data_IF_065179023358
#
_entry.id   IF_065179023358
#
_cell.length_a   1.000
_cell.length_b   1.000
_cell.length_c   1.000
_cell.angle_alpha   90.00
_cell.angle_beta   90.00
_cell.angle_gamma   90.00
#
_symmetry.space_group_name_H-M   'P 1'
#
loop_
_entity.id
_entity.type
_entity.pdbx_description
1 polymer ?
#
# COMPACT_ATOMS: atom_id res chain seq x y z
N UNK A 1 -8.94 -13.05 -14.44
CA UNK A 1 -8.69 -14.48 -15.27
C UNK A 1 -8.13 -14.14 -16.55
N UNK A 2 -8.80 -13.80 -17.26
CA UNK A 2 -8.52 -13.56 -18.98
C UNK A 2 -6.68 -13.77 -19.01
N UNK A 3 -6.34 -11.94 -17.73
CA UNK A 3 -4.87 -11.30 -17.99
C UNK A 3 -4.10 -12.44 -17.88
N UNK A 4 -4.23 -13.72 -16.87
CA UNK A 4 -3.65 -14.55 -16.43
C UNK A 4 -3.96 -15.82 -17.41
N UNK A 5 -4.55 -16.02 -18.28
CA UNK A 5 -4.89 -16.93 -19.40
C UNK A 5 -4.09 -16.46 -20.71
N UNK A 6 -4.00 -15.51 -21.04
CA UNK A 6 -3.28 -14.50 -22.14
C UNK A 6 -1.42 -14.88 -21.50
N UNK A 7 -1.36 -14.41 -20.54
CA UNK A 7 -0.33 -14.30 -19.81
C UNK A 7 0.65 -15.81 -20.29
N UNK A 8 -0.11 -16.81 -19.71
CA UNK A 8 0.24 -18.22 -19.45
C UNK A 8 0.41 -19.13 -21.10
N UNK A 9 -0.47 -18.66 -21.85
CA UNK A 9 -0.44 -18.67 -23.48
C UNK A 9 0.99 -18.44 -24.18
N UNK A 10 1.09 -16.74 -24.03
CA UNK A 10 2.13 -15.99 -24.01
C UNK A 10 3.87 -16.79 -23.77
N UNK A 11 3.49 -17.46 -22.17
CA UNK A 11 4.77 -18.23 -22.02
C UNK A 11 5.16 -19.77 -22.51
N UNK A 12 3.46 -20.47 -22.96
CA UNK A 12 4.03 -21.91 -22.97
C UNK A 12 3.74 -22.48 -21.33
N UNK A 13 3.81 -22.07 -20.54
CA UNK A 13 3.31 -22.65 -18.97
C UNK A 13 2.29 -21.96 -18.26
N UNK A 14 1.67 -22.97 -17.65
CA UNK A 14 0.53 -23.01 -16.50
C UNK A 14 1.43 -21.78 -14.93
N UNK A 15 0.54 -21.41 -14.68
CA UNK A 15 1.04 -20.87 -13.57
C UNK A 15 0.64 -21.76 -12.32
N UNK A 16 1.28 -22.30 -10.96
CA UNK A 16 0.77 -22.97 -10.37
C UNK A 16 0.00 -22.61 -8.99
N UNK A 17 0.20 -20.96 -8.93
CA UNK A 17 -0.02 -20.44 -7.81
C UNK A 17 -0.19 -18.61 -8.23
N UNK A 18 -0.83 -18.03 -7.29
CA UNK A 18 -1.30 -16.72 -7.72
C UNK A 18 -0.51 -15.67 -6.28
N UNK A 19 0.07 -14.50 -6.54
CA UNK A 19 0.16 -13.60 -5.32
C UNK A 19 -0.50 -12.22 -5.46
N UNK A 20 -0.98 -11.73 -4.62
CA UNK A 20 -1.28 -10.00 -4.84
C UNK A 20 0.16 -9.18 -4.65
N UNK A 21 -0.35 -8.13 -5.93
CA UNK A 21 0.75 -7.71 -6.40
C UNK A 21 1.18 -6.82 -4.92
N UNK A 22 0.15 -6.77 -3.62
CA UNK A 22 0.11 -5.86 -2.69
C UNK A 22 -1.35 -5.56 -1.70
N UNK A 23 -1.23 -5.83 -0.62
CA UNK A 23 -2.34 -5.15 0.17
C UNK A 23 -2.71 -4.51 -0.42
N UNK A 24 -4.67 -4.96 -0.34
CA UNK A 24 -5.41 -3.88 -0.14
C UNK A 24 -6.42 -4.46 -0.31
N UNK A 25 -7.57 -3.33 -0.32
CA UNK A 25 -9.12 -4.47 -0.54
C UNK A 25 -9.39 -4.61 -1.64
N UNK A 26 -9.20 -3.60 -2.77
CA UNK A 26 -9.09 -4.30 -4.41
C UNK A 26 -8.17 -5.26 -4.52
N UNK A 27 -6.36 -5.12 -4.40
CA UNK A 27 -5.66 -6.06 -4.96
C UNK A 27 -5.76 -7.56 -4.80
N UNK A 28 -6.09 -7.19 -3.18
CA UNK A 28 -5.70 -8.46 -2.47
C UNK A 28 -7.29 -9.43 -3.33
N UNK A 29 -8.38 -8.92 -3.18
CA UNK A 29 -9.55 -9.49 -3.05
C UNK A 29 -9.60 -10.21 -4.85
N UNK A 30 -9.01 -9.36 -5.74
CA UNK A 30 -8.78 -9.57 -7.52
C UNK A 30 -7.56 -11.26 -7.40
N UNK A 31 -6.56 -11.06 -6.55
CA UNK A 31 -5.69 -12.14 -7.00
C UNK A 31 -6.89 -13.37 -5.86
N UNK A 32 -7.50 -13.49 -5.03
CA UNK A 32 -8.11 -14.27 -4.33
C UNK A 32 -9.23 -14.65 -5.32
N UNK A 33 -9.98 -14.06 -6.03
CA UNK A 33 -10.26 -14.03 -7.22
C UNK A 33 -10.30 -15.02 -8.36
N UNK A 34 -8.79 -14.88 -8.66
CA UNK A 34 -8.73 -15.31 -10.10
C UNK A 34 -8.14 -16.86 -9.29
N UNK A 35 -7.70 -16.92 -8.00
CA UNK A 35 -7.00 -18.21 -7.48
C UNK A 35 -8.00 -18.95 -7.33
N UNK A 36 -9.22 -18.86 -6.85
CA UNK A 36 -10.83 -19.21 -6.44
C UNK A 36 -11.16 -19.99 -8.04
N UNK A 37 -11.49 -18.69 -8.74
CA UNK A 37 -11.74 -19.24 -10.19
C UNK A 37 -11.30 -20.41 -10.75
N UNK A 38 -9.61 -20.15 -10.79
CA UNK A 38 -8.84 -20.98 -11.35
C UNK A 38 -8.74 -22.25 -10.73
N UNK A 39 -8.92 -22.52 -9.46
CA UNK A 39 -8.50 -23.64 -8.63
C UNK A 39 -6.72 -23.64 -8.36
N UNK A 40 -6.25 -22.24 -8.17
CA UNK A 40 -5.00 -22.82 -8.04
C UNK A 40 -4.78 -22.18 -6.61
N UNK A 41 -3.81 -22.51 -6.28
CA UNK A 41 -3.26 -22.13 -4.66
C UNK A 41 -2.92 -20.41 -4.79
N UNK A 42 -3.27 -19.68 -3.76
CA UNK A 42 -2.92 -18.49 -3.52
C UNK A 42 -1.07 -18.36 -2.22
N UNK A 43 -0.75 -17.32 -2.37
CA UNK A 43 0.56 -17.38 -1.90
C UNK A 43 0.22 -16.35 -0.10
N UNK A 44 0.77 -16.95 0.42
CA UNK A 44 0.49 -16.27 1.85
C UNK A 44 1.77 -14.59 2.05
N UNK A 45 1.44 -14.03 0.85
CA UNK A 45 2.45 -13.10 1.13
C UNK A 45 1.98 -11.95 -0.33
N UNK A 46 2.80 -10.91 0.01
CA UNK A 46 2.63 -10.05 -1.11
C UNK A 46 3.94 -9.15 -1.56
N UNK A 47 3.77 -8.30 -2.89
CA UNK A 47 4.86 -7.67 -3.30
C UNK A 47 5.04 -6.40 -2.34
N UNK A 48 4.56 -5.75 -1.44
CA UNK A 48 5.22 -4.52 -0.60
C UNK A 48 4.95 -5.04 0.93
N UNK A 49 4.08 -5.65 1.26
CA UNK A 49 3.42 -5.42 2.71
C UNK A 49 2.43 -4.49 2.91
N UNK A 50 2.18 -3.46 2.02
CA UNK A 50 1.68 -2.25 2.17
C UNK A 50 0.86 -2.21 0.99
N UNK A 51 -0.45 -1.15 0.91
CA UNK A 51 -0.18 -0.31 -0.28
C UNK A 51 0.77 0.76 -0.72
N UNK A 52 0.77 0.83 -1.91
CA UNK A 52 1.95 1.58 -2.53
C UNK A 52 1.45 2.41 -3.63
N UNK A 53 1.85 3.68 -3.67
CA UNK A 53 1.38 4.58 -4.88
C UNK A 53 1.83 4.36 -6.06
N UNK A 54 3.10 3.79 -5.85
CA UNK A 54 3.46 3.66 -7.35
C UNK A 54 3.68 1.70 -7.81
N UNK A 55 3.60 1.59 -8.86
CA UNK A 55 3.73 0.11 -9.59
C UNK A 55 5.59 -0.18 -9.25
N UNK A 56 5.93 0.73 -9.67
CA UNK A 56 7.45 -0.02 -9.12
C UNK A 56 8.01 0.05 -7.55
N UNK A 57 7.20 0.53 -6.63
CA UNK A 57 7.61 0.38 -5.48
C UNK A 57 6.79 -1.06 -4.65
N UNK A 58 7.64 -2.11 -5.29
CA UNK A 58 7.70 -3.56 -4.85
C UNK A 58 8.92 -4.08 -4.30
N UNK A 59 8.73 -4.76 -3.23
CA UNK A 59 10.19 -6.05 -3.55
C UNK A 59 10.76 -6.48 -4.26
N UNK A 60 10.27 -6.68 -5.20
CA UNK A 60 10.46 -7.52 -6.26
C UNK A 60 11.47 -6.56 -7.08
N UNK A 61 11.76 -5.36 -7.44
CA UNK A 61 12.20 -4.50 -7.54
C UNK A 61 13.76 -4.23 -7.22
N UNK A 62 13.53 -4.40 -6.04
CA UNK A 62 14.62 -4.71 -5.06
C UNK A 62 15.58 -5.86 -5.03
N UNK A 63 14.68 -7.15 -5.47
CA UNK A 63 15.84 -8.14 -6.04
C UNK A 63 15.95 -8.24 -7.37
N UNK A 64 15.75 -7.43 -8.00
CA UNK A 64 15.37 -7.07 -9.60
C UNK A 64 14.76 -8.01 -10.48
N UNK A 65 14.05 -8.51 -9.95
CA UNK A 65 12.97 -9.33 -10.61
C UNK A 65 11.97 -8.91 -11.40
N UNK A 66 11.82 -8.69 -13.43
CA UNK A 66 11.57 -8.00 -13.96
C UNK A 66 10.13 -7.83 -13.82
N UNK A 67 9.12 -7.07 -14.62
CA UNK A 67 7.91 -6.51 -14.03
C UNK A 67 6.98 -6.95 -15.75
N UNK A 68 7.53 -7.55 -16.71
CA UNK A 68 7.58 -7.75 -17.89
C UNK A 68 7.99 -9.11 -18.11
N UNK A 69 7.74 -9.90 -18.96
CA UNK A 69 6.26 -9.86 -19.78
C UNK A 69 5.02 -9.88 -19.02
N UNK A 70 4.24 -8.83 -19.25
CA UNK A 70 3.41 -8.21 -18.41
C UNK A 70 1.59 -8.34 -19.87
N UNK A 71 0.09 -8.64 -18.80
CA UNK A 71 -0.33 -8.84 -20.00
C UNK A 71 -1.97 -7.47 -18.96
N UNK A 72 -1.64 -6.32 -19.55
CA UNK A 72 -2.85 -5.66 -18.83
C UNK A 72 -4.43 -5.87 -19.68
N UNK A 73 -5.61 -5.68 -18.72
CA UNK A 73 -6.69 -5.53 -19.48
C UNK A 73 -7.87 -4.82 -19.19
N UNK A 74 -8.80 -4.22 -19.83
CA UNK A 74 -9.93 -3.63 -19.21
C UNK A 74 -10.59 -4.34 -18.16
N UNK A 75 -11.89 -3.06 -17.82
CA UNK A 75 -12.76 -4.33 -16.53
C UNK A 75 -13.65 -5.24 -17.26
N UNK A 76 -14.07 -5.46 -18.52
CA UNK A 76 -14.90 -6.04 -19.71
C UNK A 76 -13.78 -7.53 -19.98
N UNK A 77 -12.37 -6.93 -19.99
CA UNK A 77 -11.32 -7.93 -20.70
C UNK A 77 -11.38 -8.14 -21.86
N UNK A 78 -12.10 -7.45 -22.55
CA UNK A 78 -12.59 -7.33 -23.89
C UNK A 78 -11.20 -6.41 -24.96
N UNK A 79 -10.72 -5.87 -24.24
CA UNK A 79 -9.18 -4.75 -24.24
C UNK A 79 -8.57 -5.44 -23.66
N UNK A 80 -7.51 -6.19 -24.33
CA UNK A 80 -6.50 -7.07 -23.91
C UNK A 80 -4.88 -6.40 -24.53
N UNK A 81 -3.96 -5.90 -23.28
CA UNK A 81 -2.20 -5.69 -24.25
C UNK A 81 -1.89 -6.34 -23.74
N UNK A 82 -0.73 -7.18 -24.53
CA UNK A 82 0.86 -8.08 -24.02
C UNK A 82 1.60 -7.05 -24.36
N UNK A 83 2.47 -7.04 -22.86
CA UNK A 83 3.57 -5.89 -22.99
C UNK A 83 4.51 -6.87 -22.42
N UNK A 84 5.52 -7.31 -23.61
CA UNK A 84 6.64 -8.24 -23.92
C UNK A 84 7.77 -7.86 -23.13
N UNK A 85 8.37 -6.60 -23.22
CA UNK A 85 9.47 -6.30 -23.03
C UNK A 85 8.97 -4.57 -22.19
N UNK A 86 9.77 -3.90 -20.99
CA UNK A 86 9.74 -2.86 -21.35
C UNK A 86 11.20 -2.36 -20.08
N UNK A 87 12.00 -1.27 -20.61
CA UNK A 87 13.27 -0.89 -20.01
C UNK A 87 13.08 -0.72 -18.41
N UNK A 88 11.98 -0.35 -17.75
CA UNK A 88 12.12 -0.54 -16.45
C UNK A 88 10.97 -0.55 -15.85
N UNK A 89 10.64 -0.84 -14.62
CA UNK A 89 9.03 -0.58 -13.83
C UNK A 89 8.66 0.84 -14.18
N UNK A 90 9.20 2.24 -14.33
CA UNK A 90 8.74 3.47 -14.77
C UNK A 90 7.78 3.33 -16.23
N UNK A 91 8.96 2.92 -16.81
CA UNK A 91 8.24 2.77 -18.34
C UNK A 91 6.82 1.70 -18.17
N UNK A 92 7.27 0.62 -17.89
CA UNK A 92 5.71 -0.25 -17.48
C UNK A 92 4.37 0.65 -16.79
N UNK A 93 4.79 1.39 -15.67
CA UNK A 93 4.01 2.55 -14.75
C UNK A 93 3.08 3.32 -16.39
N UNK A 94 4.11 4.30 -17.01
CA UNK A 94 3.51 5.40 -18.07
C UNK A 94 2.46 4.60 -18.76
N UNK A 95 2.77 2.96 -19.22
CA UNK A 95 2.09 2.92 -20.04
C UNK A 95 1.14 1.97 -19.88
N UNK A 96 0.70 1.32 -18.23
CA UNK A 96 -0.11 1.12 -17.69
C UNK A 96 -1.40 2.10 -17.30
N UNK A 97 -1.07 3.24 -17.12
CA UNK A 97 -1.47 4.56 -16.96
C UNK A 97 -2.52 5.16 -17.87
N UNK A 98 -1.47 5.26 -18.49
CA UNK A 98 -2.19 4.98 -20.21
C UNK A 98 -3.50 4.48 -20.24
N UNK A 99 -2.98 3.46 -20.20
CA UNK A 99 -4.60 2.13 -20.11
C UNK A 99 -5.47 2.63 -19.51
N UNK A 100 -4.85 3.32 -18.20
CA UNK A 100 -6.03 3.13 -17.10
C UNK A 100 -6.49 4.89 -17.46
N UNK A 101 -6.33 5.80 -18.38
CA UNK A 101 -6.64 6.67 -18.02
C UNK A 101 -7.81 6.56 -19.37
N UNK A 102 -7.37 5.87 -20.51
CA UNK A 102 -8.48 5.06 -21.52
C UNK A 102 -9.62 4.33 -21.24
N UNK A 103 -9.20 3.43 -20.14
CA UNK A 103 -10.12 2.32 -19.51
C UNK A 103 -11.09 2.96 -18.91
N UNK A 104 -11.29 3.83 -18.06
CA UNK A 104 -12.54 4.15 -16.93
C UNK A 104 -11.80 3.85 -15.89
N UNK A 105 -10.48 4.58 -15.40
CA UNK A 105 -9.19 4.15 -14.36
C UNK A 105 -8.81 3.27 -14.00
N UNK A 106 -9.14 2.02 -14.68
CA UNK A 106 -9.29 0.24 -14.20
C UNK A 106 -8.45 -0.39 -15.16
N UNK A 107 -7.66 -0.98 -14.54
CA UNK A 107 -6.59 -1.68 -15.40
C UNK A 107 -6.34 -2.98 -14.91
N UNK A 108 -6.79 -3.83 -15.13
CA UNK A 108 -6.49 -5.31 -14.41
C UNK A 108 -5.07 -5.89 -14.85
N UNK A 109 -3.97 -6.32 -14.07
CA UNK A 109 -2.46 -6.51 -15.27
C UNK A 109 -2.57 -8.20 -14.05
N UNK A 110 -1.76 -9.12 -15.18
CA UNK A 110 -0.80 -10.25 -15.03
C UNK A 110 0.70 -9.79 -14.93
N UNK A 111 1.23 -10.09 -13.85
CA UNK A 111 2.61 -9.30 -14.07
C UNK A 111 3.76 -10.11 -13.44
N UNK A 112 4.77 -10.18 -13.11
CA UNK A 112 5.89 -10.49 -12.36
C UNK A 112 5.81 -12.16 -11.52
N UNK A 113 6.08 -12.62 -13.15
CA UNK A 113 6.34 -13.89 -13.13
C UNK A 113 7.57 -14.34 -11.80
N UNK A 114 7.65 -15.26 -11.04
CA UNK A 114 7.91 -15.62 -10.07
C UNK A 114 8.32 -17.32 -10.57
N UNK A 115 9.61 -17.60 -10.19
CA UNK A 115 10.09 -19.32 -9.27
C UNK A 115 9.49 -19.25 -8.31
N UNK A 116 9.38 -21.07 -7.98
CA UNK A 116 9.10 -20.79 -6.60
C UNK A 116 10.58 -20.69 -5.32
N UNK A 117 11.61 -20.94 -6.35
CA UNK A 117 12.42 -20.01 -5.14
C UNK A 117 12.36 -17.98 -4.88
N UNK A 118 12.18 -17.57 -5.88
CA UNK A 118 11.96 -16.08 -5.74
C UNK A 118 10.70 -15.89 -5.08
N UNK A 119 10.03 -17.24 -4.77
CA UNK A 119 8.40 -16.78 -3.84
C UNK A 119 9.07 -17.18 -2.90
N UNK A 120 10.13 -17.63 -2.14
CA UNK A 120 10.44 -17.67 -0.74
C UNK A 120 11.34 -16.44 0.00
N UNK A 121 12.07 -16.31 -1.05
CA UNK A 121 13.07 -15.25 -0.62
C UNK A 121 12.08 -13.47 -1.25
N UNK A 122 12.12 -13.51 -1.82
CA UNK A 122 11.44 -12.02 -2.71
C UNK A 122 10.20 -11.46 -1.70
N UNK A 123 8.48 -12.20 -1.90
CA UNK A 123 8.17 -11.08 -1.52
C UNK A 123 7.83 -10.77 0.14
N UNK A 124 6.68 -10.65 0.89
CA UNK A 124 6.90 -9.72 1.79
C UNK A 124 6.07 -11.19 2.48
N UNK A 125 6.46 -12.05 3.42
CA UNK A 125 5.35 -13.52 3.77
C UNK A 125 4.25 -13.01 4.69
N UNK A 126 3.21 -13.90 4.80
CA UNK A 126 2.13 -13.91 6.05
C UNK A 126 1.42 -12.92 5.86
N UNK A 127 1.39 -12.17 4.64
CA UNK A 127 0.53 -11.10 4.86
C UNK A 127 -0.92 -10.67 4.36
N UNK A 128 -1.41 -12.33 4.32
CA UNK A 128 -2.52 -12.82 3.67
C UNK A 128 -3.07 -12.92 5.14
N UNK A 129 -2.53 -14.11 5.97
CA UNK A 129 -2.69 -14.04 7.17
C UNK A 129 -2.77 -13.18 8.11
N UNK A 130 -1.88 -12.06 8.34
CA UNK A 130 -2.27 -11.28 9.20
C UNK A 130 -3.69 -10.35 8.52
N UNK A 131 -3.39 -10.01 7.45
CA UNK A 131 -5.05 -9.91 7.02
C UNK A 131 -5.91 -10.32 7.68
N UNK A 132 -6.55 -11.71 7.62
CA UNK A 132 -6.92 -12.29 8.03
C UNK A 132 -7.50 -11.97 9.29
N UNK A 133 -5.88 -11.93 10.58
CA UNK A 133 -6.15 -12.14 11.70
C UNK A 133 -6.62 -10.60 12.44
N UNK A 134 -6.14 -9.20 11.57
CA UNK A 134 -6.72 -7.88 11.44
C UNK A 134 -8.30 -7.48 11.23
N UNK A 135 -8.32 -8.20 10.52
CA UNK A 135 -10.21 -8.54 10.39
C UNK A 135 -10.77 -9.17 11.05
N UNK A 136 -10.01 -10.16 12.10
CA UNK A 136 -11.35 -11.27 13.04
C UNK A 136 -11.18 -10.16 14.37
N UNK A 137 -10.17 -9.65 14.65
CA UNK A 137 -9.95 -8.33 15.98
C UNK A 137 -10.71 -7.34 16.05
N UNK A 138 -11.03 -6.78 14.44
CA UNK A 138 -11.65 -5.73 14.12
C UNK A 138 -13.31 -6.13 14.11
N UNK A 139 -13.39 -7.15 13.89
CA UNK A 139 -15.30 -8.04 14.78
C UNK A 139 -15.25 -8.27 16.26
N UNK A 140 -14.30 -8.72 16.54
CA UNK A 140 -14.01 -10.02 17.90
C UNK A 140 -13.43 -8.77 19.15
N UNK A 141 -12.67 -7.53 18.83
CA UNK A 141 -12.04 -7.84 19.89
C UNK A 141 -13.11 -6.47 20.53
N UNK A 142 -13.22 -5.80 22.19
CA UNK A 142 -13.82 -5.03 22.84
C UNK A 142 -13.06 -3.91 22.68
N UNK A 143 -11.67 -3.76 22.59
CA UNK A 143 -10.89 -2.24 22.31
C UNK A 143 -10.30 -3.15 20.60
N UNK A 144 -10.83 -2.18 19.56
CA UNK A 144 -10.31 -2.83 18.23
C UNK A 144 -9.05 -2.19 17.64
N UNK A 145 -8.75 -0.83 18.49
CA UNK A 145 -7.58 0.19 18.27
C UNK A 145 -6.45 -0.69 18.68
N UNK A 146 -6.31 -0.71 19.90
CA UNK A 146 -5.76 -1.53 20.98
C UNK A 146 -5.04 -2.80 20.23
N UNK A 147 -6.04 -3.33 19.54
CA UNK A 147 -5.96 -5.34 19.15
C UNK A 147 -5.03 -5.18 17.93
N UNK A 148 -5.28 -3.94 17.09
CA UNK A 148 -4.54 -3.82 15.99
C UNK A 148 -3.11 -3.27 15.93
N UNK A 149 -2.74 -2.61 17.27
CA UNK A 149 -1.70 -1.87 17.24
C UNK A 149 -0.39 -3.18 18.18
N UNK A 150 -1.76 -3.86 19.12
CA UNK A 150 -0.45 -5.11 19.58
C UNK A 150 -0.10 -5.94 18.26
N UNK A 151 -1.44 -6.03 17.14
CA UNK A 151 -0.99 -7.05 16.00
C UNK A 151 0.19 -6.98 15.04
N UNK A 152 0.00 -5.48 14.84
CA UNK A 152 0.98 -4.85 14.31
C UNK A 152 2.06 -4.52 14.64
N UNK A 153 2.39 -3.95 15.94
CA UNK A 153 3.32 -3.70 16.58
C UNK A 153 3.35 -2.34 16.26
N UNK A 154 2.25 -1.71 16.02
CA UNK A 154 2.09 -0.83 15.86
C UNK A 154 2.31 0.67 16.67
N UNK A 155 2.28 2.25 16.24
CA UNK A 155 1.94 3.19 17.66
C UNK A 155 1.15 3.78 17.54
N UNK A 156 -0.04 4.15 18.53
CA UNK A 156 -0.95 5.58 17.92
C UNK A 156 -0.27 6.92 18.51
N UNK A 157 -0.16 7.24 17.16
CA UNK A 157 0.44 8.84 16.69
C UNK A 157 -0.65 9.87 17.29
N UNK A 158 -1.55 9.82 16.90
CA UNK A 158 -2.64 11.15 17.29
C UNK A 158 -3.83 10.48 17.43
N UNK A 159 -4.78 10.83 18.06
CA UNK A 159 -5.87 11.18 18.03
C UNK A 159 -6.64 12.31 18.22
N UNK A 160 -8.01 12.99 17.05
CA UNK A 160 -8.50 13.99 16.98
C UNK A 160 -9.32 13.77 15.88
N UNK A 161 -10.07 15.15 15.65
CA UNK A 161 -10.95 15.16 14.53
C UNK A 161 -10.37 15.91 13.43
N UNK A 162 -10.99 15.59 11.90
CA UNK A 162 -10.16 16.42 10.87
C UNK A 162 -10.70 18.00 10.78
N UNK A 163 -9.94 18.59 11.14
CA UNK A 163 -10.23 20.17 10.74
C UNK A 163 -10.57 20.72 9.47
N UNK A 164 -9.49 19.97 8.50
CA UNK A 164 -9.20 20.26 7.16
C UNK A 164 -9.26 19.05 6.39
N UNK A 165 -9.73 18.76 5.07
CA UNK A 165 -9.33 17.85 4.43
C UNK A 165 -9.64 18.43 2.79
N UNK A 166 -8.28 18.19 2.32
CA UNK A 166 -8.16 18.45 0.81
C UNK A 166 -7.65 17.70 -0.05
N UNK A 167 -8.50 17.07 -1.29
CA UNK A 167 -8.42 16.35 -2.47
C UNK A 167 -8.52 17.34 -3.95
N UNK A 168 -6.90 16.63 -3.96
CA UNK A 168 -6.75 16.77 -5.77
C UNK A 168 -6.51 15.81 -6.72
N UNK A 169 -6.78 15.54 -7.77
CA UNK A 169 -6.59 14.11 -8.54
C UNK A 169 -6.22 15.21 -9.93
N UNK A 170 -4.66 14.93 -9.84
CA UNK A 170 -3.80 14.89 -10.38
C UNK A 170 -2.51 13.71 -10.97
N UNK A 171 -2.30 13.56 -12.39
CA UNK A 171 -1.30 13.42 -13.33
C UNK A 171 -1.86 11.30 -12.18
N UNK A 172 -2.75 11.49 -12.51
CA UNK A 172 -3.44 9.56 -12.11
C UNK A 172 -3.04 9.08 -10.82
N UNK A 173 -3.21 10.45 -9.55
CA UNK A 173 -3.16 10.27 -8.60
C UNK A 173 -3.98 10.82 -7.59
N UNK A 174 -4.40 10.57 -6.70
CA UNK A 174 -5.45 11.41 -5.83
C UNK A 174 -4.23 11.98 -4.64
N UNK A 175 -4.09 13.14 -4.44
CA UNK A 175 -3.28 14.04 -3.26
C UNK A 175 -4.07 14.37 -2.54
N UNK A 176 -3.79 13.97 -0.84
CA UNK A 176 -4.55 14.25 -0.15
C UNK A 176 -3.86 14.79 1.24
N UNK A 177 -4.15 16.36 1.59
CA UNK A 177 -3.72 16.73 2.98
C UNK A 177 -4.70 16.97 3.88
N UNK A 178 -4.36 16.38 4.99
CA UNK A 178 -5.63 16.44 6.00
C UNK A 178 -4.69 16.85 7.43
N UNK A 179 -5.29 17.95 8.07
CA UNK A 179 -5.20 18.32 9.33
C UNK A 179 -6.00 18.21 10.34
N UNK A 180 -5.61 17.80 11.10
CA UNK A 180 -6.73 17.32 12.44
C UNK A 180 -6.22 18.14 13.55
N UNK A 181 -7.36 18.33 14.68
CA UNK A 181 -7.18 19.24 15.77
C UNK A 181 -7.76 17.99 16.86
N UNK A 182 -6.87 18.10 17.88
CA UNK A 182 -6.30 16.98 19.02
C UNK A 182 -7.14 16.81 19.84
N UNK A 183 -7.41 15.32 20.14
CA UNK A 183 -8.08 14.88 20.96
C UNK A 183 -7.81 14.11 22.36
N UNK A 184 -8.55 14.05 23.48
CA UNK A 184 -8.01 13.31 24.54
C UNK A 184 -6.70 13.65 24.83
N UNK A 185 -5.78 12.63 25.17
CA UNK A 185 -4.22 13.28 25.36
C UNK A 185 -3.37 14.03 24.58
N UNK A 186 -4.08 13.97 23.45
CA UNK A 186 -3.16 15.23 22.23
C UNK A 186 -4.03 16.60 21.96
N UNK A 187 -5.20 16.56 23.10
CA UNK A 187 -6.22 18.08 22.99
C UNK A 187 -4.45 18.95 22.85
N UNK A 188 -4.88 20.27 22.77
CA UNK A 188 -4.15 21.17 22.03
C UNK A 188 -2.76 20.99 21.04
N UNK A 189 -3.02 20.00 20.75
CA UNK A 189 -1.57 19.85 19.34
C UNK A 189 -2.59 19.64 17.88
N UNK A 190 -1.65 19.89 17.01
CA UNK A 190 -2.22 19.40 15.75
C UNK A 190 -1.89 18.55 15.02
N UNK A 191 -2.14 17.90 13.94
CA UNK A 191 -1.58 16.64 13.59
C UNK A 191 -1.75 16.53 12.12
N UNK A 192 -0.57 16.78 11.05
CA UNK A 192 -1.02 16.91 9.61
C UNK A 192 -0.64 16.17 8.66
N UNK A 193 -0.94 15.45 7.68
CA UNK A 193 -1.17 14.24 7.23
C UNK A 193 -0.89 14.53 5.66
N UNK A 194 -0.11 14.25 4.80
CA UNK A 194 0.12 14.26 3.23
C UNK A 194 0.19 12.72 2.83
N UNK A 195 -0.58 12.76 1.68
CA UNK A 195 -0.72 11.49 0.83
C UNK A 195 -1.12 11.35 -0.80
N UNK A 196 -0.32 10.48 -1.55
CA UNK A 196 -0.41 10.13 -2.38
C UNK A 196 -0.70 8.89 -2.66
N UNK A 197 -2.13 8.65 -3.22
CA UNK A 197 -3.11 7.60 -3.01
C UNK A 197 -2.74 7.11 -1.47
N UNK A 198 -1.90 6.82 -0.93
CA UNK A 198 -1.40 6.08 0.26
C UNK A 198 -1.01 7.70 1.19
N UNK A 199 -0.39 7.19 2.26
CA UNK A 199 0.04 8.11 3.21
C UNK A 199 1.40 8.24 2.82
N UNK A 200 2.02 9.17 2.90
CA UNK A 200 3.66 9.29 2.68
C UNK A 200 4.41 9.64 3.95
N UNK A 201 3.66 11.01 4.73
CA UNK A 201 4.17 11.24 6.28
C UNK A 201 3.19 12.02 6.86
N UNK A 202 3.79 12.35 8.08
CA UNK A 202 3.13 12.63 9.58
C UNK A 202 3.90 13.57 10.24
N UNK A 203 3.45 14.82 10.28
CA UNK A 203 3.40 15.72 11.56
C UNK A 203 2.83 16.37 12.35
N UNK A 204 3.61 16.13 13.83
CA UNK A 204 2.53 16.38 15.05
C UNK A 204 3.40 17.99 15.65
N UNK A 205 2.53 19.51 16.06
CA UNK A 205 3.15 20.40 16.06
C UNK A 205 4.12 21.11 15.04
N UNK A 206 4.34 20.51 14.14
CA UNK A 206 5.34 21.09 12.89
C UNK A 206 6.05 19.93 13.08
N UNK A 207 6.43 18.68 13.92
CA UNK A 207 7.49 18.01 14.28
C UNK A 207 7.24 16.91 13.19
N UNK A 208 8.59 15.84 12.70
CA UNK A 208 8.13 14.61 11.88
C UNK A 208 7.50 13.66 13.06
N UNK A 209 6.01 13.15 12.47
CA UNK A 209 5.52 12.13 13.44
C UNK A 209 6.11 10.43 12.66
N UNK A 210 5.64 10.73 11.37
CA UNK A 210 5.94 9.47 10.44
C UNK A 210 6.37 9.53 9.09
N UNK A 211 6.87 8.50 8.63
CA UNK A 211 6.80 8.67 7.80
C UNK A 211 7.27 7.50 6.95
N UNK A 212 7.29 7.59 5.32
CA UNK A 212 7.27 6.05 3.93
C UNK A 212 8.67 5.61 4.17
N UNK A 213 9.00 4.38 4.61
CA UNK A 213 8.31 3.31 4.66
C UNK A 213 7.39 2.72 5.55
N UNK A 214 7.58 3.18 6.72
CA UNK A 214 6.76 3.23 7.47
C UNK A 214 5.17 3.27 7.37
N UNK A 215 4.90 2.53 7.57
CA UNK A 215 2.83 2.74 7.21
C UNK A 215 2.39 3.56 8.23
N UNK A 216 1.71 4.24 7.37
CA UNK A 216 0.78 5.16 7.99
C UNK A 216 -0.55 5.06 8.03
N UNK A 217 -1.62 4.51 8.56
CA UNK A 217 -3.28 4.71 8.11
C UNK A 217 -4.06 5.50 9.19
N UNK A 218 -5.26 5.76 8.81
CA UNK A 218 -6.28 6.34 9.78
C UNK A 218 -7.16 5.14 9.91
N UNK A 219 -8.47 5.45 10.92
CA UNK A 219 -8.89 4.34 11.26
C UNK A 219 -9.59 5.17 12.45
N UNK A 220 -11.50 4.59 12.31
CA UNK A 220 -11.95 5.58 12.79
C UNK A 220 -11.69 4.92 14.41
N UNK A 221 -11.81 5.90 15.43
CA UNK A 221 -11.21 5.78 16.97
C UNK A 221 -12.23 4.64 17.39
N UNK A 222 -13.75 4.91 17.46
CA UNK A 222 -14.52 3.90 17.59
C UNK A 222 -14.14 2.35 17.71
N UNK A 223 -14.23 2.56 15.90
CA UNK A 223 -14.42 0.98 15.64
C UNK A 223 -13.12 0.21 14.62
N UNK A 224 -12.20 1.24 15.12
CA UNK A 224 -10.81 0.82 14.58
C UNK A 224 -11.15 0.34 12.75
N UNK A 225 -12.09 0.70 12.34
CA UNK A 225 -12.25 0.40 10.74
C UNK A 225 -11.55 1.73 10.19
N UNK A 226 -10.81 0.81 9.23
CA UNK A 226 -9.50 2.01 8.06
C UNK A 226 -10.89 3.09 6.86
N UNK A 227 -10.20 4.14 6.89
CA UNK A 227 -10.69 5.00 5.87
C UNK A 227 -9.54 4.65 4.81
N UNK A 228 -9.81 4.88 3.11
CA UNK A 228 -8.67 5.00 2.21
C UNK A 228 -8.47 6.87 2.39
N UNK A 229 -7.15 6.92 2.18
CA UNK A 229 -6.77 8.99 2.40
C UNK A 229 -7.87 9.64 1.56
N UNK A 230 -8.47 9.02 0.42
CA UNK A 230 -8.74 10.17 -0.21
C UNK A 230 -10.82 9.51 0.03
N UNK A 231 -10.89 9.23 0.92
CA UNK A 231 -12.34 9.32 1.62
C UNK A 231 -12.59 9.84 3.00
N UNK A 232 -11.58 10.41 3.37
CA UNK A 232 -11.50 11.56 4.85
C UNK A 232 -11.93 12.59 4.35
N UNK A 233 -13.11 13.18 5.47
CA UNK A 233 -13.77 14.25 5.26
C UNK A 233 -13.67 15.13 6.28
N UNK A 234 -13.64 16.47 6.48
CA UNK A 234 -13.77 17.20 7.95
C UNK A 234 -14.67 16.71 8.64
N UNK A 235 -14.67 16.69 9.77
CA UNK A 235 -15.39 16.23 10.92
C UNK A 235 -15.32 15.05 11.09
N UNK A 236 -14.81 14.36 10.58
CA UNK A 236 -14.56 12.82 11.11
C UNK A 236 -13.05 12.68 12.29
N UNK A 237 -13.77 11.45 12.87
CA UNK A 237 -12.88 11.55 14.47
C UNK A 237 -12.01 10.24 14.00
N UNK A 238 -10.45 10.23 13.89
CA UNK A 238 -9.92 9.38 13.54
C UNK A 238 -8.83 9.20 14.86
N UNK A 239 -8.27 7.73 14.98
CA UNK A 239 -6.88 7.42 15.72
C UNK A 239 -5.81 7.05 14.16
N UNK A 240 -4.21 7.97 14.47
CA UNK A 240 -3.11 7.64 13.20
C UNK A 240 -2.87 6.85 13.70
N UNK A 241 -2.31 6.15 12.79
CA UNK A 241 -1.73 4.96 13.84
C UNK A 241 -0.50 4.64 12.19
N UNK A 242 1.02 4.48 13.31
CA UNK A 242 1.94 4.11 12.55
C UNK A 242 2.43 2.58 13.05
N UNK A 243 3.00 1.91 11.82
CA UNK A 243 3.58 0.69 11.95
C UNK A 243 4.79 0.80 10.98
N UNK A 244 5.51 -0.43 11.74
CA UNK A 244 6.78 -0.32 10.90
C UNK A 244 6.86 -1.19 9.75
N UNK A 245 7.33 -0.63 8.76
CA UNK A 245 7.88 -0.79 7.47
C UNK A 245 8.12 -2.33 7.44
N UNK A 246 7.90 -3.49 6.50
CA UNK A 246 8.64 -4.54 6.37
C UNK A 246 10.52 -4.01 5.78
N UNK A 247 11.24 -5.35 6.65
CA UNK A 247 12.56 -5.41 6.57
C UNK A 247 13.37 -4.72 5.57
N UNK A 248 12.76 -5.47 4.63
CA UNK A 248 13.05 -4.97 3.14
C UNK A 248 13.31 -3.60 2.61
N UNK A 249 12.41 -2.88 2.75
CA UNK A 249 12.24 -1.52 2.84
C UNK A 249 13.24 -0.84 3.28
N UNK A 250 13.70 -1.09 4.83
CA UNK A 250 14.54 -0.58 5.28
C UNK A 250 16.10 -0.52 5.41
N UNK A 251 16.19 -1.61 4.24
CA UNK A 251 17.42 -2.09 3.62
C UNK A 251 17.93 -0.91 2.70
N UNK A 252 19.03 -0.54 2.75
CA UNK A 252 19.88 0.78 2.21
C UNK A 252 19.00 1.31 0.12
N UNK A 253 18.91 -0.21 -0.30
CA UNK A 253 18.41 0.04 -1.68
C UNK A 253 16.60 0.23 -1.13
N UNK A 254 16.00 -0.73 -0.57
CA UNK A 254 14.67 -0.06 -0.13
C UNK A 254 14.50 1.53 -0.20
N UNK A 255 15.40 1.89 0.85
CA UNK A 255 15.06 3.34 1.18
C UNK A 255 15.61 4.53 0.14
N UNK A 256 16.10 4.04 -0.50
CA UNK A 256 16.79 4.90 -1.75
C UNK A 256 15.58 4.94 -2.88
N UNK A 257 14.99 3.87 -2.88
CA UNK A 257 13.87 4.15 -3.87
C UNK A 257 12.72 4.98 -3.36
N UNK A 258 12.83 4.41 -1.84
CA UNK A 258 11.26 5.76 -1.22
C UNK A 258 11.79 7.12 -1.21
N UNK A 259 12.92 7.35 -1.01
CA UNK A 259 13.44 8.61 -1.42
C UNK A 259 13.31 9.30 -2.34
N UNK A 260 12.81 8.48 -3.58
CA UNK A 260 12.92 8.72 -4.70
C UNK A 260 11.84 8.77 -5.51
N UNK A 261 10.75 8.73 -4.74
CA UNK A 261 9.10 8.93 -4.71
C UNK A 261 9.12 10.29 -3.98
N UNK A 262 9.47 10.69 -2.31
CA UNK A 262 9.39 11.06 -1.72
C UNK A 262 9.77 12.17 -2.08
N UNK A 263 10.55 12.28 -2.85
CA UNK A 263 11.02 13.83 -3.15
C UNK A 263 10.20 14.33 -4.30
N UNK A 264 9.94 13.41 -5.70
CA UNK A 264 9.04 13.78 -6.45
C UNK A 264 7.73 13.97 -6.07
N UNK A 265 7.32 13.70 -5.08
CA UNK A 265 6.56 14.23 -4.14
C UNK A 265 5.99 15.10 -3.15
N UNK A 266 7.47 15.81 -3.25
CA UNK A 266 7.74 16.94 -2.78
C UNK A 266 7.82 16.98 -1.68
N UNK A 267 8.71 15.80 -0.48
CA UNK A 267 9.32 15.54 0.61
C UNK A 267 10.48 15.61 0.51
N UNK A 268 10.97 15.88 1.19
CA UNK A 268 12.74 16.62 1.30
C UNK A 268 13.59 15.99 3.03
N UNK A 269 12.16 15.69 3.49
CA UNK A 269 12.78 14.81 5.26
C UNK A 269 13.32 13.50 4.59
N UNK A 270 14.42 13.17 5.45
CA UNK A 270 15.35 11.88 5.68
C UNK A 270 14.31 11.11 6.51
N UNK A 271 14.04 9.91 6.14
CA UNK A 271 13.66 8.81 6.84
C UNK A 271 13.74 8.59 8.32
N UNK A 272 13.12 8.21 8.90
CA UNK A 272 13.57 8.26 10.55
C UNK A 272 12.74 6.89 10.95
N UNK A 273 13.02 5.54 11.41
CA UNK A 273 12.52 4.45 12.02
C UNK A 273 11.31 4.96 13.10
N UNK A 274 9.83 4.57 12.97
CA UNK A 274 8.82 5.35 13.71
C UNK A 274 9.41 4.66 15.31
N UNK A 275 9.68 3.80 15.41
CA UNK A 275 10.40 3.55 16.69
C UNK A 275 10.94 4.15 17.16
N UNK A 276 12.10 5.50 16.86
CA UNK A 276 12.45 5.85 17.19
C UNK A 276 12.29 7.61 17.16
N UNK A 277 10.90 7.88 16.61
CA UNK A 277 10.04 8.80 16.55
C UNK A 277 9.17 9.12 17.29
N UNK A 278 8.92 7.78 17.68
CA UNK A 278 7.65 7.76 18.93
C UNK A 278 8.42 7.70 20.27
N UNK A 279 9.76 6.91 21.00
CA UNK A 279 10.10 7.26 21.78
C UNK A 279 10.84 8.77 22.39
N UNK A 280 10.67 9.82 21.44
CA UNK A 280 10.88 11.09 21.38
C UNK A 280 10.07 11.38 22.69
N UNK A 281 8.68 10.89 22.67
CA UNK A 281 7.69 11.60 23.67
C UNK A 281 7.72 11.51 25.22
N UNK A 282 8.91 10.41 25.47
CA UNK A 282 8.75 9.80 27.18
C UNK A 282 10.25 10.84 27.78
N UNK A 283 10.70 11.64 27.19
CA UNK A 283 11.89 12.47 27.92
C UNK A 283 11.36 13.82 28.33
#
# INVERSE_FOLDING_TARGET
>A
VKTLKTLEEFLGKKAFAVIPVELGGFNTLAAVDVAARRGIPIVDADGAGRAVPEVHLKVYTLDDVPLAPMVAADISAENIVLIEQTRDSQAAEKITRTLAAEWNQTVYTARRILTGKQVKTSPVPNTLSTSIRIGTLLRKALDPLRAILKETKGFLLFEGTVAEAEHETKSGFTWTTLELDGANEDRNSSFKLKAKNEFLIAHKDGKLAAIAPDIITTVNAETGRCSSAERVKKGDKLAVIGIPAPSKWRRQKGLRLWKEVMQRSGITENYAPIERLTKRKSS
#
